data_IF_712303829954
#
_entry.id   IF_712303829954
#
_cell.length_a   1.000
_cell.length_b   1.000
_cell.length_c   1.000
_cell.angle_alpha   90.00
_cell.angle_beta   90.00
_cell.angle_gamma   90.00
#
_symmetry.space_group_name_H-M   'P 1'
#
loop_
_entity.id
_entity.type
_entity.pdbx_description
1 polymer ?
#
# COMPACT_ATOMS: atom_id res chain seq x y z
N UNK A 1 4.22 2.85 16.19
CA UNK A 1 3.68 1.44 16.51
C UNK A 1 4.84 0.66 15.22
N UNK A 2 5.17 -0.34 16.10
CA UNK A 2 6.69 -0.80 15.68
C UNK A 2 6.10 -2.29 14.98
N UNK A 3 6.91 -3.31 14.17
CA UNK A 3 6.71 -4.37 13.49
C UNK A 3 6.18 -5.53 14.75
N UNK A 4 6.97 -5.24 15.83
CA UNK A 4 6.94 -6.25 17.31
C UNK A 4 5.73 -5.74 18.03
N UNK A 5 5.24 -4.50 18.03
CA UNK A 5 3.86 -4.30 18.38
C UNK A 5 2.73 -4.46 17.68
N UNK A 6 2.71 -4.65 16.07
CA UNK A 6 1.29 -5.08 15.91
C UNK A 6 1.61 -6.33 15.69
N UNK A 7 2.93 -7.33 15.43
CA UNK A 7 2.52 -8.85 16.22
C UNK A 7 1.97 -9.13 17.48
N UNK A 8 1.90 -8.49 18.67
CA UNK A 8 2.13 -8.33 19.59
C UNK A 8 0.52 -8.27 19.71
N UNK A 9 -0.21 -7.45 19.13
CA UNK A 9 -1.24 -6.99 18.75
C UNK A 9 -2.28 -7.94 18.25
N UNK A 10 -1.99 -8.43 17.36
CA UNK A 10 -2.32 -9.74 16.75
C UNK A 10 -2.44 -11.08 17.63
N UNK A 11 -1.52 -11.03 18.40
CA UNK A 11 -1.04 -12.19 19.23
C UNK A 11 -2.06 -11.77 20.42
N UNK A 12 -2.59 -10.76 21.02
CA UNK A 12 -3.65 -10.62 22.17
C UNK A 12 -4.98 -10.69 21.45
N UNK A 13 -5.46 -10.39 20.18
CA UNK A 13 -6.23 -10.39 19.06
C UNK A 13 -6.72 -12.05 19.48
N UNK A 14 -5.90 -12.67 18.78
CA UNK A 14 -6.19 -13.99 18.74
C UNK A 14 -6.55 -14.74 19.84
N UNK A 15 -5.69 -14.45 21.20
CA UNK A 15 -5.76 -15.07 22.45
C UNK A 15 -7.32 -14.91 23.08
N UNK A 16 -8.36 -13.72 22.47
CA UNK A 16 -9.37 -13.22 23.02
C UNK A 16 -10.11 -13.80 22.07
N UNK A 17 -9.58 -14.54 21.26
CA UNK A 17 -10.79 -15.46 20.63
C UNK A 17 -10.82 -16.43 20.84
N UNK A 18 -9.66 -17.24 21.11
CA UNK A 18 -9.30 -18.46 21.45
C UNK A 18 -9.88 -18.74 22.64
N UNK A 19 -10.12 -17.86 23.31
CA UNK A 19 -10.94 -18.07 24.83
C UNK A 19 -13.01 -17.97 24.59
N UNK A 20 -13.09 -17.61 23.73
CA UNK A 20 -14.82 -17.22 23.69
C UNK A 20 -15.13 -18.96 23.19
N UNK A 21 -15.77 -19.54 23.40
CA UNK A 21 -16.34 -20.35 22.55
C UNK A 21 -16.55 -20.49 21.63
N UNK A 22 -17.01 -21.61 20.59
CA UNK A 22 -17.47 -21.40 19.42
C UNK A 22 -18.86 -21.51 19.87
N UNK A 23 -19.88 -20.88 18.82
CA UNK A 23 -21.61 -20.54 18.70
C UNK A 23 -21.84 -21.43 18.69
N UNK A 24 -21.44 -22.70 18.56
CA UNK A 24 -22.34 -24.18 19.11
C UNK A 24 -22.34 -24.36 20.14
N UNK A 25 -21.52 -23.72 20.90
CA UNK A 25 -21.48 -23.89 22.38
C UNK A 25 -22.79 -23.29 23.01
N UNK A 26 -24.11 -22.42 22.37
CA UNK A 26 -24.87 -21.45 23.02
C UNK A 26 -24.67 -20.02 22.11
N UNK A 27 -25.54 -19.77 23.13
CA UNK A 27 -26.02 -17.94 22.89
C UNK A 27 -25.13 -17.87 23.41
N UNK A 28 -23.93 -16.97 22.94
CA UNK A 28 -23.16 -15.64 23.61
C UNK A 28 -23.49 -14.80 25.10
N UNK A 29 -22.75 -15.12 25.74
CA UNK A 29 -22.88 -14.17 27.37
C UNK A 29 -22.24 -12.97 26.63
N UNK A 30 -22.46 -11.61 27.49
CA UNK A 30 -21.85 -10.36 27.18
C UNK A 30 -20.31 -10.36 27.24
N UNK A 31 -20.00 -11.18 28.26
CA UNK A 31 -18.74 -10.93 28.35
C UNK A 31 -17.89 -11.40 27.44
N UNK A 32 -18.70 -12.46 26.62
CA UNK A 32 -18.11 -13.09 25.04
C UNK A 32 -18.10 -12.38 24.15
N UNK A 33 -19.13 -11.00 24.05
CA UNK A 33 -19.08 -10.43 22.86
C UNK A 33 -18.17 -8.90 22.93
N UNK A 34 -17.81 -8.87 24.27
CA UNK A 34 -16.82 -7.78 24.51
C UNK A 34 -15.99 -7.77 24.44
N UNK A 35 -15.15 -9.35 24.72
CA UNK A 35 -13.76 -9.70 24.25
C UNK A 35 -13.97 -10.46 22.55
N UNK A 36 -14.91 -10.39 21.94
CA UNK A 36 -14.81 -10.74 20.68
C UNK A 36 -14.58 -9.01 19.81
N UNK A 37 -15.25 -8.20 20.24
CA UNK A 37 -15.26 -6.56 19.85
C UNK A 37 -13.75 -5.80 20.32
N UNK A 38 -13.44 -6.60 21.59
CA UNK A 38 -11.97 -5.94 22.07
C UNK A 38 -10.81 -6.70 21.16
N UNK A 39 -10.96 -8.22 20.75
CA UNK A 39 -10.06 -8.68 19.51
C UNK A 39 -10.17 -7.66 17.98
N UNK A 40 -11.10 -7.49 17.75
CA UNK A 40 -11.83 -6.66 16.68
C UNK A 40 -11.15 -5.85 16.78
N UNK A 41 -11.04 -4.88 17.87
CA UNK A 41 -10.60 -3.51 18.32
C UNK A 41 -8.91 -3.16 17.62
N UNK A 42 -8.32 -4.46 18.43
CA UNK A 42 -7.22 -4.86 18.48
C UNK A 42 -6.43 -5.32 17.21
N UNK A 43 -7.25 -6.34 16.13
CA UNK A 43 -7.12 -6.13 15.25
C UNK A 43 -7.04 -5.14 14.11
N UNK A 44 -8.04 -3.91 13.93
CA UNK A 44 -7.91 -2.88 13.59
C UNK A 44 -6.76 -1.69 13.80
N UNK A 45 -6.48 -2.26 15.02
CA UNK A 45 -5.16 -1.34 15.20
C UNK A 45 -4.35 -1.93 15.02
N UNK A 46 -3.73 -2.98 14.47
CA UNK A 46 -2.74 -3.59 13.77
C UNK A 46 -3.33 -3.31 12.59
N UNK A 47 -3.74 -3.69 11.92
CA UNK A 47 -3.78 -3.07 10.67
C UNK A 47 -3.90 -1.92 10.30
N UNK A 48 -4.17 -0.78 10.92
CA UNK A 48 -3.46 0.57 11.20
C UNK A 48 -1.62 0.70 11.35
N UNK A 49 -1.06 -0.11 11.47
CA UNK A 49 0.23 -0.36 11.39
C UNK A 49 0.77 -0.24 9.60
N UNK A 50 0.99 0.93 9.37
CA UNK A 50 1.82 0.97 7.95
C UNK A 50 3.39 0.14 8.32
N UNK A 51 3.86 -0.16 8.07
CA UNK A 51 5.54 -0.33 8.29
C UNK A 51 5.82 1.07 8.35
N UNK A 52 7.74 1.33 9.11
CA UNK A 52 8.12 2.63 8.78
C UNK A 52 8.67 2.44 7.49
N UNK A 53 7.79 1.93 6.45
CA UNK A 53 8.54 1.92 4.78
C UNK A 53 8.80 3.43 4.22
N UNK A 54 10.42 3.47 5.05
CA UNK A 54 10.61 4.87 4.37
C UNK A 54 11.20 4.34 2.58
N UNK A 55 10.63 4.57 1.93
CA UNK A 55 11.14 4.60 0.41
C UNK A 55 10.30 5.08 -0.61
N UNK A 56 10.31 4.66 -2.13
CA UNK A 56 9.59 4.24 -3.29
C UNK A 56 8.43 3.26 -3.29
N UNK A 57 7.48 3.95 -3.41
CA UNK A 57 6.13 3.10 -3.33
C UNK A 57 6.17 1.76 -3.28
N UNK A 58 7.38 1.30 -4.57
CA UNK A 58 7.11 -0.19 -4.74
C UNK A 58 7.86 -0.77 -3.92
N UNK A 59 8.67 -0.12 -3.22
CA UNK A 59 9.68 -1.35 -2.07
C UNK A 59 8.38 -0.99 -0.93
N UNK A 60 7.62 -0.59 -0.46
CA UNK A 60 6.29 0.07 0.23
C UNK A 60 5.63 -2.02 -0.05
N UNK A 61 5.50 -1.55 -0.95
CA UNK A 61 3.94 -2.31 -1.58
C UNK A 61 4.88 -3.91 -1.70
N UNK A 62 6.01 -4.28 -1.94
CA UNK A 62 6.57 -5.42 -1.69
C UNK A 62 6.88 -5.44 0.27
N UNK A 63 6.94 -5.13 0.87
CA UNK A 63 7.60 -5.22 2.36
C UNK A 63 6.23 -6.12 2.43
N UNK A 64 5.11 -4.85 2.21
CA UNK A 64 3.41 -5.20 2.78
C UNK A 64 3.53 -6.55 2.31
N UNK A 65 3.50 -6.68 0.90
CA UNK A 65 3.09 -8.38 0.26
C UNK A 65 3.87 -9.50 0.75
N UNK A 66 5.48 -9.03 1.31
CA UNK A 66 5.72 -10.58 2.40
C UNK A 66 5.92 -10.32 3.35
N UNK A 67 4.73 -9.41 4.47
CA UNK A 67 4.51 -9.30 5.75
C UNK A 67 2.78 -10.31 5.75
N UNK A 68 2.07 -9.75 5.08
CA UNK A 68 1.04 -9.91 4.88
C UNK A 68 0.43 -10.99 4.27
N UNK A 69 0.75 -11.35 2.86
CA UNK A 69 0.28 -12.49 2.10
C UNK A 69 0.97 -14.08 2.53
N UNK A 70 0.08 -14.96 2.58
CA UNK A 70 0.37 -16.27 2.78
C UNK A 70 1.88 -16.54 1.19
N UNK A 71 2.97 -17.24 1.81
CA UNK A 71 4.11 -17.51 1.08
C UNK A 71 3.94 -18.13 -0.11
N UNK A 72 2.91 -18.97 -0.27
CA UNK A 72 2.06 -19.34 -1.22
C UNK A 72 1.90 -18.46 -2.84
N UNK A 73 1.50 -17.67 -1.93
CA UNK A 73 0.47 -16.08 -3.24
C UNK A 73 1.43 -15.43 -3.10
N UNK A 74 2.49 -14.94 -2.29
CA UNK A 74 3.44 -13.92 -2.15
C UNK A 74 3.97 -13.45 -3.45
N UNK A 75 4.68 -14.40 -4.52
CA UNK A 75 5.29 -14.45 -5.34
C UNK A 75 4.27 -14.14 -6.35
N UNK A 76 3.12 -14.79 -6.97
CA UNK A 76 1.98 -14.05 -7.48
C UNK A 76 1.57 -12.77 -7.41
N UNK A 77 1.67 -12.11 -6.13
CA UNK A 77 1.24 -10.98 -5.41
C UNK A 77 2.18 -10.04 -5.88
N UNK A 78 3.49 -9.98 -5.65
CA UNK A 78 4.37 -9.21 -5.82
C UNK A 78 4.55 -9.31 -7.57
N UNK A 79 3.86 -9.87 -8.31
CA UNK A 79 4.12 -9.71 -10.06
C UNK A 79 3.26 -9.36 -10.24
N UNK A 80 1.90 -8.92 -9.87
CA UNK A 80 1.04 -8.87 -10.32
C UNK A 80 0.65 -6.99 -9.71
N UNK A 81 1.16 -6.76 -8.75
CA UNK A 81 1.15 -5.47 -7.97
C UNK A 81 2.19 -4.94 -9.02
N UNK A 82 3.96 -5.73 -9.42
CA UNK A 82 4.90 -4.96 -10.03
C UNK A 82 4.42 -4.45 -11.48
N UNK A 83 3.05 -5.35 -12.22
CA UNK A 83 2.96 -5.12 -13.44
C UNK A 83 1.54 -3.74 -13.56
N UNK A 84 0.88 -3.85 -12.11
CA UNK A 84 0.24 -2.69 -12.19
C UNK A 84 0.57 -1.28 -11.52
N UNK A 85 1.57 -1.40 -11.43
CA UNK A 85 2.66 -0.20 -10.81
C UNK A 85 3.25 0.08 -12.29
N UNK A 86 3.52 -0.93 -13.01
CA UNK A 86 4.11 -0.58 -14.62
C UNK A 86 3.22 0.36 -15.22
N UNK A 87 2.15 -0.35 -15.56
CA UNK A 87 1.22 0.39 -15.94
C UNK A 87 0.81 1.46 -15.81
N UNK A 88 0.46 2.11 -14.38
CA UNK A 88 0.22 3.23 -13.97
C UNK A 88 1.25 4.17 -14.25
N UNK A 89 2.65 3.67 -14.14
CA UNK A 89 3.78 4.63 -14.16
C UNK A 89 3.78 5.03 -15.97
N UNK A 90 3.43 4.44 -16.83
CA UNK A 90 2.87 4.35 -18.10
C UNK A 90 2.11 5.31 -18.56
N UNK A 91 0.80 5.15 -17.55
CA UNK A 91 -0.02 6.20 -18.14
C UNK A 91 0.00 7.19 -17.04
N UNK A 92 0.65 7.10 -16.20
CA UNK A 92 1.15 9.02 -15.64
C UNK A 92 2.40 10.14 -16.47
N UNK A 93 2.80 8.75 -17.02
CA UNK A 93 4.34 9.98 -18.13
C UNK A 93 3.01 10.22 -19.45
N UNK A 94 2.21 9.26 -19.59
CA UNK A 94 1.59 10.26 -21.32
C UNK A 94 0.53 11.22 -20.64
N UNK A 95 -0.07 11.20 -19.60
CA UNK A 95 -0.78 12.55 -18.75
C UNK A 95 0.19 13.71 -18.56
N UNK A 96 1.54 13.44 -17.91
CA UNK A 96 2.31 14.13 -17.93
C UNK A 96 3.04 14.97 -19.27
N UNK A 97 3.02 14.25 -19.96
CA UNK A 97 3.40 14.96 -21.48
C UNK A 97 2.57 15.66 -22.34
N UNK A 98 1.48 15.14 -22.11
CA UNK A 98 -0.18 15.78 -22.58
C UNK A 98 -0.38 17.23 -21.89
N UNK A 99 -0.28 17.38 -20.35
CA UNK A 99 -0.16 18.63 -19.20
C UNK A 99 0.58 19.31 -19.67
N UNK A 100 1.80 18.73 -19.91
CA UNK A 100 3.03 19.65 -19.86
C UNK A 100 3.34 20.71 -21.19
N UNK A 101 2.47 19.47 -22.50
CA UNK A 101 2.51 20.20 -24.04
C UNK A 101 0.91 21.56 -23.80
N UNK A 102 0.40 20.85 -23.28
CA UNK A 102 -1.22 22.21 -23.39
C UNK A 102 -0.50 23.00 -22.30
N UNK A 103 0.43 23.06 -21.43
CA UNK A 103 0.98 24.59 -20.50
C UNK A 103 1.80 25.16 -21.10
N UNK A 104 2.98 24.44 -22.21
CA UNK A 104 3.95 24.75 -23.07
C UNK A 104 3.26 25.47 -24.77
N UNK A 105 2.29 24.79 -25.09
CA UNK A 105 2.05 24.98 -26.07
C UNK A 105 1.48 26.45 -26.80
N UNK A 106 1.39 27.64 -25.40
CA UNK A 106 1.35 29.06 -25.33
C UNK A 106 2.66 30.03 -25.23
N UNK A 107 3.12 29.30 -24.56
CA UNK A 107 4.72 29.62 -24.03
C UNK A 107 6.15 29.91 -24.97
N UNK A 108 6.23 28.17 -25.62
CA UNK A 108 6.85 27.45 -26.21
C UNK A 108 6.83 26.32 -27.31
N UNK A 109 6.51 27.01 -28.52
CA UNK A 109 5.52 26.91 -29.79
C UNK A 109 7.01 25.41 -30.69
N UNK A 110 6.53 24.65 -30.74
CA UNK A 110 7.56 23.58 -31.84
C UNK A 110 8.18 22.72 -30.81
N UNK A 111 9.14 22.39 -31.87
CA UNK A 111 10.10 21.40 -31.18
C UNK A 111 10.95 21.24 -29.80
N UNK A 112 11.12 22.97 -29.08
CA UNK A 112 11.51 23.07 -28.00
C UNK A 112 10.51 22.64 -26.53
N UNK A 113 9.36 23.32 -27.21
CA UNK A 113 7.99 23.33 -26.17
C UNK A 113 8.02 21.56 -26.08
N UNK A 114 7.65 21.02 -26.61
CA UNK A 114 7.83 19.02 -27.25
C UNK A 114 8.81 18.44 -26.29
N UNK A 115 10.35 19.13 -25.97
CA UNK A 115 11.12 18.18 -25.52
C UNK A 115 11.37 18.69 -24.06
N UNK A 116 10.70 19.90 -23.84
CA UNK A 116 10.38 20.01 -22.63
C UNK A 116 9.49 19.03 -21.69
N UNK A 117 8.57 19.00 -22.77
CA UNK A 117 7.29 17.97 -21.83
C UNK A 117 7.51 16.73 -21.42
N UNK A 118 8.73 16.42 -22.66
CA UNK A 118 9.06 14.88 -22.51
C UNK A 118 10.40 14.83 -21.35
N UNK A 119 11.13 15.94 -20.86
CA UNK A 119 11.94 16.12 -19.81
C UNK A 119 11.59 16.02 -18.29
N UNK A 120 10.20 16.73 -18.50
CA UNK A 120 9.31 16.99 -17.15
C UNK A 120 8.44 15.40 -17.14
N UNK A 121 8.11 15.04 -17.94
CA UNK A 121 7.52 13.32 -17.83
C UNK A 121 8.78 12.52 -17.36
N UNK A 122 10.17 12.03 -18.25
CA UNK A 122 11.08 11.75 -17.74
C UNK A 122 11.20 12.01 -16.00
N UNK A 123 11.13 13.24 -15.43
CA UNK A 123 11.33 13.54 -14.01
C UNK A 123 10.34 12.76 -13.41
N UNK A 124 9.12 12.94 -13.58
CA UNK A 124 7.99 12.20 -12.82
C UNK A 124 7.78 10.85 -12.98
N UNK A 125 8.52 10.20 -13.80
CA UNK A 125 8.86 8.93 -13.34
C UNK A 125 10.07 8.44 -12.61
N UNK A 126 10.98 9.26 -12.56
CA UNK A 126 12.14 9.23 -11.49
C UNK A 126 11.51 9.39 -10.32
N UNK A 127 10.95 10.08 -10.03
CA UNK A 127 10.12 10.97 -8.81
C UNK A 127 9.15 9.39 -8.11
N UNK A 128 8.38 8.87 -9.17
CA UNK A 128 7.47 7.59 -8.98
C UNK A 128 8.91 6.49 -8.34
N UNK A 129 9.86 6.77 -8.84
CA UNK A 129 10.44 5.20 -8.63
C UNK A 129 12.24 5.42 -7.72
N UNK A 130 12.08 6.97 -7.65
CA UNK A 130 13.46 7.32 -6.70
C UNK A 130 13.17 7.92 -5.13
N UNK A 131 13.78 7.68 -4.30
CA UNK A 131 13.39 8.28 -2.69
C UNK A 131 14.02 9.67 -2.74
N UNK A 132 14.90 9.87 -3.84
CA UNK A 132 16.14 11.57 -3.59
C UNK A 132 15.12 12.03 -4.18
N UNK A 133 14.65 12.86 -4.38
CA UNK A 133 14.13 14.86 -4.66
C UNK A 133 13.88 15.41 -3.60
#
# INVERSE_FOLDING_TARGET
MTSQEQERLLAEAKELEDRVPPLAAGPRTEHERLMLERAAELRRRADDYVPESSGPLRQRLVEVIENEVPETYARLASTRVSETLDAWAEEAVVRARDTARKLFAGLMPGATGTAMADEIADKILAAVWTKDA
#
